data_IF_107577981644
#
_entry.id   IF_107577981644
#
_cell.length_a   1.000
_cell.length_b   1.000
_cell.length_c   1.000
_cell.angle_alpha   90.00
_cell.angle_beta   90.00
_cell.angle_gamma   90.00
#
_symmetry.space_group_name_H-M   'P 1'
#
loop_
_entity.id
_entity.type
_entity.pdbx_description
1 polymer ?
#
# COMPACT_ATOMS: atom_id res chain seq x y z
N UNK A 1 37.76 30.79 -21.03
CA UNK A 1 36.67 30.34 -21.46
C UNK A 1 36.03 28.38 -21.30
N UNK A 2 37.56 27.84 -22.14
CA UNK A 2 37.50 26.39 -21.85
C UNK A 2 36.83 25.76 -20.45
N UNK A 3 37.63 26.77 -19.12
CA UNK A 3 37.56 26.15 -17.52
C UNK A 3 36.12 26.48 -17.31
N UNK A 4 35.58 27.74 -18.15
CA UNK A 4 33.89 28.31 -17.96
C UNK A 4 33.18 27.05 -17.87
N UNK A 5 33.27 26.35 -19.30
CA UNK A 5 32.85 25.26 -19.93
C UNK A 5 32.38 24.35 -19.39
N UNK A 6 33.88 23.91 -18.56
CA UNK A 6 33.82 22.61 -17.93
C UNK A 6 33.30 22.62 -16.89
N UNK A 7 33.12 24.05 -15.67
CA UNK A 7 32.29 23.96 -14.87
C UNK A 7 30.94 24.30 -14.83
N UNK A 8 30.41 25.22 -16.08
CA UNK A 8 29.24 24.50 -16.78
C UNK A 8 28.55 23.48 -17.31
N UNK A 9 29.15 22.52 -17.69
CA UNK A 9 29.00 21.06 -17.83
C UNK A 9 28.88 20.42 -16.73
N UNK A 10 30.21 20.05 -15.42
CA UNK A 10 29.92 19.61 -14.14
C UNK A 10 29.04 20.60 -13.65
N UNK A 11 28.21 21.31 -13.47
CA UNK A 11 27.06 21.95 -12.69
C UNK A 11 25.56 21.12 -13.67
N UNK A 12 25.69 21.35 -14.67
CA UNK A 12 24.77 20.97 -15.26
C UNK A 12 24.61 19.11 -15.16
N UNK A 13 25.58 18.68 -14.63
CA UNK A 13 25.58 17.02 -14.92
C UNK A 13 25.34 16.81 -13.53
N UNK A 14 25.69 17.77 -12.27
CA UNK A 14 25.00 17.75 -10.85
C UNK A 14 23.87 17.49 -10.77
N UNK A 15 23.32 19.02 -11.15
CA UNK A 15 21.70 19.21 -11.27
C UNK A 15 20.42 18.19 -11.92
N UNK A 16 21.60 17.82 -12.73
CA UNK A 16 20.39 16.43 -13.54
C UNK A 16 20.63 14.66 -12.39
N UNK A 17 21.83 14.94 -12.10
CA UNK A 17 21.89 13.59 -11.07
C UNK A 17 20.72 13.70 -10.08
N UNK A 18 21.00 14.77 -9.30
CA UNK A 18 20.11 15.87 -8.41
C UNK A 18 18.50 15.32 -8.42
N UNK A 19 18.46 15.85 -10.07
CA UNK A 19 17.21 15.94 -10.32
C UNK A 19 16.51 13.94 -10.38
N UNK A 20 17.40 13.28 -10.90
CA UNK A 20 17.09 11.57 -11.07
C UNK A 20 16.86 11.13 -9.81
N UNK A 21 17.79 11.74 -8.83
CA UNK A 21 17.58 11.31 -7.66
C UNK A 21 16.05 11.07 -7.01
N UNK A 22 15.86 12.83 -6.87
CA UNK A 22 14.80 13.32 -6.55
C UNK A 22 13.27 12.97 -6.85
N UNK A 23 13.53 12.75 -8.23
CA UNK A 23 12.33 11.86 -9.09
C UNK A 23 12.31 10.07 -8.57
N UNK A 24 13.30 9.41 -8.14
CA UNK A 24 13.10 8.36 -7.61
C UNK A 24 13.06 8.39 -6.13
N UNK A 25 12.57 9.43 -5.38
CA UNK A 25 11.59 9.49 -4.34
C UNK A 25 10.64 9.93 -4.15
N UNK A 26 9.87 10.11 -5.94
CA UNK A 26 8.79 11.04 -6.10
C UNK A 26 7.89 9.98 -5.65
N UNK A 27 6.50 10.75 -4.94
CA UNK A 27 5.45 9.69 -4.69
C UNK A 27 4.12 10.97 -4.95
N UNK A 28 3.45 9.55 -5.55
CA UNK A 28 2.16 10.18 -5.92
C UNK A 28 1.19 9.78 -4.76
N UNK A 29 0.58 11.19 -4.49
CA UNK A 29 -0.14 11.65 -3.32
C UNK A 29 -1.67 12.08 -3.74
N UNK A 30 -2.50 10.55 -3.48
CA UNK A 30 -4.03 11.14 -3.85
C UNK A 30 -4.70 12.11 -3.65
N UNK A 31 -4.64 13.34 -2.65
CA UNK A 31 -4.94 14.16 -2.33
C UNK A 31 -4.62 15.06 -3.30
N UNK A 32 -3.32 15.53 -4.06
CA UNK A 32 -2.86 16.48 -5.09
C UNK A 32 -3.08 16.35 -6.62
N UNK A 33 -4.27 15.40 -6.63
CA UNK A 33 -5.02 14.62 -7.79
C UNK A 33 -6.00 15.84 -8.18
N UNK A 34 -6.67 16.34 -7.52
CA UNK A 34 -7.57 17.26 -7.70
C UNK A 34 -9.32 16.32 -7.60
N UNK A 35 -9.29 15.21 -7.18
CA UNK A 35 -10.42 14.75 -7.18
C UNK A 35 -11.24 14.32 -5.72
N UNK A 36 -12.57 14.32 -5.63
CA UNK A 36 -12.51 13.71 -4.13
C UNK A 36 -12.18 12.46 -3.87
N UNK A 37 -11.78 12.48 -2.58
CA UNK A 37 -11.43 10.87 -2.18
C UNK A 37 -11.92 11.08 -0.55
N UNK A 38 -12.08 9.60 -0.33
CA UNK A 38 -13.30 9.63 1.21
C UNK A 38 -12.34 7.97 1.40
N UNK A 39 -12.90 7.70 2.61
CA UNK A 39 -12.47 6.46 3.18
C UNK A 39 -13.93 5.44 3.33
N UNK A 40 -13.97 4.42 3.22
CA UNK A 40 -15.65 3.69 2.81
C UNK A 40 -15.25 2.48 4.35
N UNK A 41 -15.71 2.28 4.75
CA UNK A 41 -15.88 0.50 5.38
C UNK A 41 -16.33 -0.33 4.28
N UNK A 42 -16.40 -1.64 4.00
CA UNK A 42 -16.32 -2.41 3.69
C UNK A 42 -17.42 -3.52 4.12
N UNK A 43 -18.89 -3.42 4.50
CA UNK A 43 -19.29 -4.02 5.22
C UNK A 43 -19.77 -5.56 4.53
N UNK A 44 -19.83 -5.58 3.36
CA UNK A 44 -19.80 -6.94 2.40
C UNK A 44 -18.32 -7.14 2.00
N UNK A 45 -17.52 -7.44 2.27
CA UNK A 45 -15.98 -8.25 2.10
C UNK A 45 -16.23 -9.26 1.07
N UNK A 46 -17.10 -10.08 1.51
CA UNK A 46 -17.49 -11.78 0.91
C UNK A 46 -17.94 -10.98 -0.31
N UNK A 47 -18.36 -9.86 -1.04
CA UNK A 47 -18.51 -9.94 -1.94
C UNK A 47 -17.71 -9.21 -3.12
N UNK A 48 -16.41 -9.11 -2.94
CA UNK A 48 -15.05 -9.40 -3.37
C UNK A 48 -15.08 -10.59 -4.74
N UNK A 49 -14.74 -10.00 -5.92
CA UNK A 49 -14.48 -10.72 -6.74
C UNK A 49 -13.29 -10.17 -7.71
N UNK A 50 -12.61 -10.86 -8.64
CA UNK A 50 -11.82 -10.60 -9.31
C UNK A 50 -12.48 -9.54 -10.39
N UNK A 51 -13.48 -10.28 -10.88
CA UNK A 51 -14.07 -9.12 -11.55
C UNK A 51 -14.28 -7.68 -11.31
N UNK A 52 -14.51 -7.62 -9.94
CA UNK A 52 -14.63 -6.63 -9.31
C UNK A 52 -13.35 -5.80 -9.28
N UNK A 53 -12.78 -6.30 -9.16
CA UNK A 53 -11.22 -5.54 -9.01
C UNK A 53 -10.57 -5.59 -10.00
N UNK A 54 -10.91 -6.40 -11.16
CA UNK A 54 -10.83 -5.39 -12.69
C UNK A 54 -11.49 -4.03 -13.10
N UNK A 55 -12.32 -4.10 -12.50
CA UNK A 55 -13.07 -3.40 -12.82
C UNK A 55 -12.50 -1.68 -12.62
N UNK A 56 -11.77 -1.58 -10.97
CA UNK A 56 -11.02 -1.29 -10.50
C UNK A 56 -10.09 -0.61 -10.94
N UNK A 57 -9.18 -1.96 -11.85
CA UNK A 57 -8.26 -1.73 -12.34
C UNK A 57 -8.58 -0.73 -13.92
N UNK A 58 -9.42 -0.62 -14.57
CA UNK A 58 -10.12 0.19 -15.48
C UNK A 58 -10.14 1.25 -15.03
N UNK A 59 -10.86 1.48 -14.22
CA UNK A 59 -11.26 3.44 -13.43
C UNK A 59 -10.16 3.80 -13.49
N UNK A 60 -9.14 2.90 -12.67
CA UNK A 60 -7.77 3.70 -12.46
C UNK A 60 -6.76 3.83 -13.13
N UNK A 61 -7.30 3.25 -14.35
CA UNK A 61 -5.96 2.96 -15.47
C UNK A 61 -6.53 4.73 -16.12
N UNK A 62 -7.91 4.87 -16.46
CA UNK A 62 -8.45 6.26 -17.50
C UNK A 62 -7.95 7.16 -16.54
N UNK A 63 -7.73 7.55 -15.41
CA UNK A 63 -7.51 8.16 -14.67
C UNK A 63 -6.56 9.01 -13.81
N UNK A 64 -5.51 7.55 -14.21
CA UNK A 64 -4.36 8.09 -13.54
C UNK A 64 -4.07 7.57 -11.96
N UNK A 65 -5.50 7.17 -11.12
CA UNK A 65 -5.72 7.28 -9.79
C UNK A 65 -5.57 5.94 -8.83
N UNK A 66 -4.91 6.47 -7.33
CA UNK A 66 -4.22 5.70 -6.82
C UNK A 66 -6.00 5.03 -5.62
N UNK A 67 -6.30 3.53 -5.78
CA UNK A 67 -7.14 3.18 -4.44
C UNK A 67 -6.18 2.13 -3.95
N UNK A 68 -6.23 2.38 -2.44
CA UNK A 68 -6.37 1.58 -1.34
C UNK A 68 -7.11 0.90 -0.64
N UNK A 69 -6.44 -0.55 -0.13
CA UNK A 69 -7.67 -1.26 0.63
C UNK A 69 -6.95 -1.33 2.00
N UNK A 70 -7.43 -1.21 3.08
CA UNK A 70 -6.78 -1.07 4.41
C UNK A 70 -7.43 -2.11 5.09
N UNK A 71 -6.89 -2.42 5.89
CA UNK A 71 -7.44 -3.84 6.96
C UNK A 71 -6.94 -3.45 8.44
N UNK A 72 -7.86 -3.38 8.91
CA UNK A 72 -7.55 -2.93 10.31
C UNK A 72 -7.85 -4.11 11.68
N UNK A 73 -7.08 -4.57 12.02
CA UNK A 73 -7.05 -5.47 13.68
C UNK A 73 -6.89 -5.05 14.69
N UNK A 74 -7.97 -5.21 15.83
CA UNK A 74 -7.80 -4.92 17.03
C UNK A 74 -8.78 -6.03 17.71
N UNK A 75 -7.29 -6.86 19.01
CA UNK A 75 -7.60 -7.98 19.46
C UNK A 75 -8.44 -9.09 18.28
N UNK A 76 -9.86 -9.63 18.51
CA UNK A 76 -10.55 -10.49 17.57
C UNK A 76 -11.51 -9.90 16.24
N UNK A 77 -11.14 -8.23 16.24
CA UNK A 77 -12.08 -7.46 15.68
C UNK A 77 -11.40 -7.55 14.46
N UNK A 78 -12.04 -7.45 13.35
CA UNK A 78 -11.52 -6.42 12.17
C UNK A 78 -12.00 -6.49 11.26
N UNK A 79 -11.71 -4.87 10.47
CA UNK A 79 -12.32 -4.74 9.56
C UNK A 79 -11.98 -3.86 8.01
N UNK A 80 -12.45 -4.03 7.09
CA UNK A 80 -11.96 -4.30 5.90
C UNK A 80 -12.24 -2.76 5.25
N UNK A 81 -11.40 -1.74 4.59
CA UNK A 81 -11.79 -0.65 4.48
C UNK A 81 -11.40 0.30 2.90
N UNK A 82 -11.83 0.84 1.93
CA UNK A 82 -11.25 1.45 1.00
C UNK A 82 -11.18 2.73 1.25
N UNK A 83 -10.12 3.44 0.61
CA UNK A 83 -9.91 4.59 0.54
C UNK A 83 -9.39 4.98 -0.93
N UNK A 84 -10.16 5.96 -1.63
CA UNK A 84 -10.35 6.17 -3.52
C UNK A 84 -11.25 7.26 -3.60
N UNK A 85 -11.03 7.56 -4.74
CA UNK A 85 -11.74 8.67 -5.45
C UNK A 85 -13.53 8.09 -5.19
N UNK A 86 -14.01 9.23 -4.71
CA UNK A 86 -15.89 9.21 -4.73
C UNK A 86 -16.85 8.84 -5.62
N UNK A 87 -16.59 9.57 -6.41
CA UNK A 87 -17.03 9.11 -7.98
C UNK A 87 -16.79 7.56 -7.89
N UNK A 88 -15.73 7.02 -8.23
CA UNK A 88 -15.83 5.76 -8.67
C UNK A 88 -16.14 4.67 -7.49
N UNK A 89 -15.82 5.03 -6.07
CA UNK A 89 -16.46 4.01 -5.04
C UNK A 89 -17.79 3.89 -4.99
N UNK A 90 -18.52 4.91 -5.59
CA UNK A 90 -20.26 4.65 -5.54
C UNK A 90 -20.67 4.14 -6.37
N UNK A 91 -20.16 3.86 -7.50
CA UNK A 91 -20.32 2.65 -8.70
C UNK A 91 -20.36 1.44 -7.90
N UNK A 92 -20.16 1.22 -6.97
CA UNK A 92 -19.97 -0.26 -6.01
C UNK A 92 -20.27 0.07 -4.85
N UNK A 93 -21.26 1.09 -4.57
CA UNK A 93 -21.32 1.71 -2.98
C UNK A 93 -22.57 -0.13 -2.54
N UNK A 94 -23.34 -0.02 -3.28
CA UNK A 94 -24.67 -1.34 -3.38
C UNK A 94 -23.96 -2.70 -3.39
N UNK A 95 -23.01 -3.10 -3.81
CA UNK A 95 -22.39 -4.31 -3.95
C UNK A 95 -21.61 -5.04 -3.13
N UNK A 96 -20.53 -3.71 -2.33
CA UNK A 96 -19.62 -3.93 -1.49
C UNK A 96 -20.52 -3.45 -0.15
N UNK A 97 -21.61 -2.87 -0.42
CA UNK A 97 -22.47 -1.61 0.91
C UNK A 97 -21.51 -0.89 1.30
N UNK A 98 -21.21 0.09 0.97
CA UNK A 98 -20.13 1.04 1.81
C UNK A 98 -20.85 1.54 2.37
N UNK A 99 -19.88 2.43 3.57
CA UNK A 99 -20.15 3.25 4.59
C UNK A 99 -19.44 4.26 4.70
N UNK A 100 -19.48 5.27 3.95
CA UNK A 100 -18.27 6.42 4.30
C UNK A 100 -18.17 7.04 5.91
N UNK A 101 -16.71 6.98 6.16
CA UNK A 101 -16.01 7.43 7.46
C UNK A 101 -15.40 8.60 7.35
N UNK A 102 -15.25 9.34 8.72
CA UNK A 102 -14.44 10.06 8.55
C UNK A 102 -12.94 9.71 8.91
N UNK A 103 -11.66 10.35 7.96
CA UNK A 103 -10.39 9.49 8.30
C UNK A 103 -9.98 9.24 9.56
N UNK A 104 -10.12 8.33 9.98
CA UNK A 104 -9.42 7.73 11.17
C UNK A 104 -7.67 7.61 11.28
N UNK A 105 -7.07 7.83 10.02
CA UNK A 105 -5.66 7.46 10.26
C UNK A 105 -5.01 9.22 10.76
N UNK A 106 -5.63 10.05 11.02
CA UNK A 106 -5.10 11.03 11.61
C UNK A 106 -4.79 11.11 12.83
N UNK A 107 -5.39 10.06 13.41
CA UNK A 107 -5.23 9.81 14.95
C UNK A 107 -4.03 8.67 15.11
N UNK A 108 -2.88 8.89 14.55
CA UNK A 108 -1.93 7.45 15.24
C UNK A 108 -1.78 7.33 16.37
N UNK A 109 -1.76 6.77 16.96
CA UNK A 109 -0.81 6.62 18.19
C UNK A 109 0.77 6.56 18.64
N UNK A 110 1.51 7.11 19.32
CA UNK A 110 2.54 6.84 20.17
C UNK A 110 2.98 5.16 19.97
N UNK A 111 4.28 4.92 20.05
CA UNK A 111 4.58 3.29 20.51
C UNK A 111 4.27 2.01 19.23
N UNK A 112 4.19 2.80 18.35
CA UNK A 112 3.88 1.79 17.13
C UNK A 112 5.32 1.25 16.15
N UNK A 113 5.14 0.20 15.51
CA UNK A 113 6.08 -0.34 14.37
C UNK A 113 5.86 -0.01 13.14
N UNK A 114 6.37 0.72 12.00
CA UNK A 114 6.09 0.16 10.98
C UNK A 114 6.98 -0.17 10.02
N UNK A 115 6.34 -0.78 8.91
CA UNK A 115 7.13 -1.13 7.99
C UNK A 115 6.27 -1.10 6.22
N UNK A 116 7.76 -1.69 5.20
CA UNK A 116 6.74 -1.71 3.82
C UNK A 116 7.67 -2.78 3.84
N UNK A 117 6.11 -3.62 2.79
CA UNK A 117 6.76 -4.96 2.39
C UNK A 117 6.51 -5.22 1.04
N UNK A 118 7.35 -5.89 0.42
CA UNK A 118 7.75 -5.80 -0.74
C UNK A 118 8.84 -6.95 -1.23
N UNK A 119 8.95 -7.26 -2.64
CA UNK A 119 9.77 -8.30 -2.93
C UNK A 119 11.33 -8.14 -3.29
N UNK A 120 11.79 -9.58 -3.12
CA UNK A 120 13.45 -9.15 -3.09
C UNK A 120 13.61 -9.39 -4.88
N UNK A 121 12.20 -9.87 -6.01
CA UNK A 121 12.67 -10.03 -6.94
C UNK A 121 10.91 -9.20 -7.61
N UNK A 122 11.04 -8.15 -8.66
CA UNK A 122 9.73 -7.29 -8.83
C UNK A 122 8.54 -8.14 -9.56
N UNK A 123 8.69 -9.61 -9.50
CA UNK A 123 7.37 -10.03 -10.31
C UNK A 123 6.95 -10.72 -8.89
N UNK A 124 5.44 -10.94 -8.78
CA UNK A 124 4.99 -11.63 -7.47
C UNK A 124 4.21 -12.66 -8.72
N UNK A 125 4.30 -14.02 -8.32
CA UNK A 125 2.70 -14.64 -8.49
C UNK A 125 2.10 -15.19 -7.20
N UNK A 126 0.80 -15.41 -7.62
CA UNK A 126 -0.38 -15.97 -7.14
C UNK A 126 -0.26 -16.36 -5.68
N UNK A 127 1.00 -17.78 -6.05
CA UNK A 127 1.60 -19.03 -5.09
C UNK A 127 1.98 -18.04 -4.19
N UNK A 128 3.03 -17.27 -3.86
CA UNK A 128 3.93 -16.17 -3.05
C UNK A 128 3.14 -15.14 -2.63
N UNK A 129 1.61 -14.60 -2.65
CA UNK A 129 0.82 -13.79 -1.97
C UNK A 129 0.04 -15.08 -1.42
N UNK A 130 -0.37 -16.01 -1.51
CA UNK A 130 -1.61 -16.68 -1.13
C UNK A 130 -1.71 -16.80 0.66
N UNK A 131 -2.29 -16.53 1.52
CA UNK A 131 -2.63 -16.86 2.74
C UNK A 131 -1.48 -15.96 3.57
N UNK A 132 -1.03 -15.03 3.36
CA UNK A 132 0.08 -14.55 3.66
C UNK A 132 -0.66 -13.66 4.91
N UNK A 133 -1.62 -13.63 5.44
CA UNK A 133 -2.75 -13.34 7.01
C UNK A 133 -3.24 -14.55 7.53
N UNK A 134 -3.14 -15.69 6.70
CA UNK A 134 -3.92 -16.71 7.49
C UNK A 134 -3.54 -17.16 8.50
N UNK A 135 -2.05 -16.83 8.64
CA UNK A 135 -1.32 -17.19 9.94
C UNK A 135 -1.12 -15.88 11.05
N UNK A 136 -1.69 -15.39 11.03
CA UNK A 136 -1.43 -13.72 11.53
C UNK A 136 -1.71 -14.51 12.85
N UNK A 137 -1.15 -13.69 13.72
CA UNK A 137 -1.17 -14.51 15.07
C UNK A 137 -2.15 -13.71 16.10
N UNK A 138 -2.97 -14.23 17.12
CA UNK A 138 -3.90 -13.43 17.90
C UNK A 138 -3.74 -12.41 18.51
N UNK A 139 -4.28 -11.52 18.03
CA UNK A 139 -3.81 -9.94 19.33
C UNK A 139 -4.44 -10.10 20.50
N UNK A 140 -4.41 -9.15 21.56
CA UNK A 140 -4.97 -9.38 22.71
C UNK A 140 -5.94 -7.78 22.44
N UNK A 141 -6.95 -7.67 23.28
CA UNK A 141 -7.67 -6.49 22.96
C UNK A 141 -7.18 -5.10 22.75
N UNK A 142 -5.82 -4.60 23.73
CA UNK A 142 -4.97 -3.37 23.35
C UNK A 142 -4.13 -3.04 22.31
N UNK A 143 -3.75 -4.67 21.71
CA UNK A 143 -2.85 -4.42 20.60
C UNK A 143 -3.88 -4.77 18.81
N UNK A 144 -3.31 -4.02 18.29
CA UNK A 144 -3.74 -3.50 17.33
C UNK A 144 -2.74 -4.01 15.72
N UNK A 145 -3.18 -4.11 15.09
CA UNK A 145 -2.27 -4.37 13.69
C UNK A 145 -3.72 -3.76 12.39
N UNK A 146 -2.55 -3.00 11.62
CA UNK A 146 -2.92 -2.53 10.05
C UNK A 146 -2.32 -2.60 9.25
N UNK A 147 -2.83 -3.21 8.13
CA UNK A 147 -2.11 -2.97 6.66
C UNK A 147 -3.20 -2.34 5.40
N UNK A 148 -2.02 -1.74 4.58
CA UNK A 148 -2.64 -1.04 3.97
C UNK A 148 -1.87 -1.53 2.07
N UNK A 149 -2.71 -1.51 1.31
CA UNK A 149 -2.45 -1.92 0.26
C UNK A 149 -2.70 -0.81 -0.74
N UNK A 150 -1.73 -0.37 -1.10
CA UNK A 150 -1.99 1.39 -2.67
C UNK A 150 -1.78 0.55 -3.61
N UNK A 151 -2.98 1.07 -4.75
CA UNK A 151 -2.66 0.36 -5.51
C UNK A 151 -2.78 1.26 -6.76
N UNK A 152 -2.11 1.13 -7.79
CA UNK A 152 -2.05 1.96 -8.91
C UNK A 152 -2.06 1.16 -10.08
N UNK A 153 -3.49 1.44 -11.50
CA UNK A 153 -3.26 0.27 -12.38
C UNK A 153 -1.91 0.27 -13.41
N UNK A 154 -1.53 -1.00 -13.91
CA UNK A 154 -0.02 -0.77 -14.75
C UNK A 154 -0.12 -0.55 -15.82
N UNK A 155 0.12 0.64 -16.42
CA UNK A 155 0.03 1.21 -17.32
C UNK A 155 0.19 -0.14 -18.84
N UNK A 156 1.24 -1.29 -18.58
CA UNK A 156 1.54 -2.13 -19.50
C UNK A 156 0.01 -3.00 -19.98
N UNK A 157 -0.62 -2.51 -21.00
CA UNK A 157 -1.34 -3.06 -21.71
C UNK A 157 -1.47 -4.61 -22.65
N UNK A 158 -0.31 -4.78 -22.55
CA UNK A 158 0.37 -5.98 -22.96
C UNK A 158 -0.10 -7.00 -21.91
N UNK A 159 0.19 -6.91 -21.14
CA UNK A 159 -0.24 -7.54 -19.53
C UNK A 159 -1.66 -8.25 -19.64
N UNK A 160 -1.97 -9.51 -20.25
CA UNK A 160 -3.34 -9.76 -20.24
C UNK A 160 -3.59 -9.95 -18.42
N UNK A 161 -3.09 -10.24 -17.94
CA UNK A 161 -3.95 -10.29 -16.14
C UNK A 161 -4.21 -8.79 -15.68
N UNK A 162 -4.08 -7.82 -16.30
CA UNK A 162 -4.55 -6.50 -15.77
C UNK A 162 -3.53 -6.20 -14.45
N UNK A 163 -2.57 -6.03 -14.01
CA UNK A 163 -1.85 -6.04 -13.09
C UNK A 163 -1.95 -4.73 -12.70
N UNK A 164 -2.17 -4.59 -10.86
CA UNK A 164 -1.75 -3.41 -10.39
C UNK A 164 -0.14 -3.45 -9.96
N UNK A 165 0.55 -2.09 -10.18
CA UNK A 165 2.05 -1.84 -8.81
C UNK A 165 0.70 -1.79 -7.71
N UNK A 166 1.86 -2.64 -6.77
CA UNK A 166 1.17 -2.31 -5.30
C UNK A 166 2.12 -1.84 -4.23
N UNK A 167 1.61 -1.36 -3.44
CA UNK A 167 2.91 -0.77 -2.37
C UNK A 167 1.92 -1.39 -0.73
N UNK A 168 3.19 -2.01 -0.62
CA UNK A 168 2.32 -2.48 0.82
C UNK A 168 3.33 -2.21 2.02
N UNK A 169 2.10 -1.77 3.21
CA UNK A 169 2.30 -1.27 4.58
C UNK A 169 1.84 -1.51 5.02
N UNK A 170 2.13 -2.26 6.63
CA UNK A 170 2.17 -3.13 7.77
C UNK A 170 2.60 -2.06 8.95
N UNK A 171 1.61 -1.89 9.99
CA UNK A 171 1.74 -1.15 11.32
C UNK A 171 1.15 -2.29 12.18
N UNK A 172 1.87 -1.90 13.33
CA UNK A 172 1.82 -2.71 14.54
C UNK A 172 2.12 -1.65 15.93
N UNK A 173 0.60 -1.92 16.49
CA UNK A 173 0.44 -1.35 17.85
C UNK A 173 0.37 -1.85 19.28
N UNK A 174 1.19 -2.34 20.29
CA UNK A 174 1.15 -2.73 21.50
C UNK A 174 1.59 -1.95 22.53
N UNK A 175 0.65 -2.07 23.60
CA UNK A 175 1.62 -1.22 24.90
C UNK A 175 2.99 -1.58 25.12
N UNK A 176 2.97 -3.20 25.27
CA UNK A 176 4.15 -3.43 25.66
C UNK A 176 5.18 -3.48 24.56
N UNK A 177 6.27 -2.82 25.08
CA UNK A 177 7.63 -2.99 24.08
C UNK A 177 7.77 -4.27 23.41
N UNK A 178 8.16 -5.20 24.52
CA UNK A 178 8.74 -6.59 24.08
C UNK A 178 8.00 -7.21 23.13
N UNK A 179 6.38 -7.61 23.88
CA UNK A 179 5.58 -7.70 23.17
C UNK A 179 5.29 -7.91 21.53
N UNK A 180 5.23 -5.85 21.43
CA UNK A 180 5.67 -5.33 20.01
C UNK A 180 6.59 -5.85 19.21
N UNK A 181 8.02 -5.83 19.78
CA UNK A 181 9.00 -6.76 19.00
C UNK A 181 8.75 -8.13 18.70
N UNK A 182 8.10 -8.92 19.47
CA UNK A 182 7.50 -10.75 19.36
C UNK A 182 6.76 -10.40 17.87
N UNK A 183 5.99 -9.84 18.19
CA UNK A 183 4.76 -9.83 17.33
C UNK A 183 5.53 -9.40 15.60
N UNK A 184 6.00 -8.25 15.52
CA UNK A 184 6.85 -7.83 14.62
C UNK A 184 7.75 -8.85 14.05
N UNK A 185 8.24 -9.86 14.84
CA UNK A 185 9.14 -10.41 14.51
C UNK A 185 8.70 -12.20 13.97
N UNK A 186 7.37 -12.03 14.04
CA UNK A 186 6.27 -13.43 14.07
C UNK A 186 5.38 -12.74 12.69
N UNK A 187 5.33 -11.69 12.86
CA UNK A 187 4.79 -10.81 11.23
C UNK A 187 5.72 -10.83 10.33
N UNK A 188 7.71 -11.11 10.50
CA UNK A 188 8.27 -10.57 9.21
C UNK A 188 8.34 -12.14 9.07
N UNK A 189 8.17 -13.18 9.74
CA UNK A 189 8.44 -14.49 9.59
C UNK A 189 7.08 -15.58 9.24
N UNK A 190 6.33 -14.86 8.62
CA UNK A 190 4.78 -14.90 8.53
C UNK A 190 4.53 -16.39 7.10
N UNK A 191 5.88 -16.02 6.59
CA UNK A 191 6.20 -16.99 5.19
C UNK A 191 7.21 -17.24 4.86
N UNK A 192 7.48 -18.62 4.04
CA UNK A 192 8.89 -18.50 3.86
C UNK A 192 8.50 -18.29 2.07
N UNK A 193 8.79 -17.38 1.41
CA UNK A 193 8.50 -16.83 0.08
C UNK A 193 8.40 -15.41 0.17
N UNK A 194 8.67 -14.72 -1.37
CA UNK A 194 9.32 -13.19 -2.03
C UNK A 194 9.08 -12.09 -1.20
N UNK A 195 7.60 -11.94 -0.26
CA UNK A 195 7.41 -11.01 0.27
C UNK A 195 8.37 -10.50 1.76
N UNK A 196 8.57 -9.38 1.69
CA UNK A 196 9.74 -9.54 3.01
C UNK A 196 9.57 -7.87 2.88
N UNK A 197 9.76 -8.31 4.41
CA UNK A 197 9.84 -6.23 5.59
C UNK A 197 11.11 -6.06 4.28
N UNK A 198 11.28 -5.10 3.61
CA UNK A 198 12.21 -4.17 2.91
C UNK A 198 13.17 -3.90 3.89
N UNK A 199 13.83 -3.37 3.84
CA UNK A 199 15.19 -2.77 4.40
C UNK A 199 14.45 -1.59 4.66
N UNK A 200 14.92 -0.93 5.80
CA UNK A 200 14.55 0.57 6.70
C UNK A 200 14.93 1.79 6.26
N UNK A 201 14.35 1.80 4.54
CA UNK A 201 15.08 3.08 4.14
C UNK A 201 14.50 4.52 4.78
N UNK A 202 12.91 4.31 5.39
CA UNK A 202 12.34 5.18 6.19
C UNK A 202 11.76 4.77 8.05
N UNK A 203 11.83 6.10 8.41
CA UNK A 203 11.39 5.61 10.12
C UNK A 203 9.87 5.27 10.05
N UNK A 204 9.45 4.97 11.43
CA UNK A 204 8.31 4.42 11.32
C UNK A 204 7.45 5.92 11.26
N UNK A 205 7.89 6.87 11.59
CA UNK A 205 7.06 8.62 11.58
C UNK A 205 6.64 8.79 9.88
N UNK A 206 7.88 8.58 9.34
CA UNK A 206 7.48 8.53 7.70
C UNK A 206 6.83 7.85 7.31
N UNK A 207 6.65 6.51 7.39
CA UNK A 207 5.87 5.09 6.91
C UNK A 207 4.64 5.48 7.49
N UNK A 208 4.20 5.89 8.43
CA UNK A 208 2.90 6.41 8.86
C UNK A 208 2.25 7.90 8.58
N UNK A 209 3.48 8.61 8.27
CA UNK A 209 2.90 9.80 7.32
C UNK A 209 2.56 9.00 5.55
N UNK A 210 3.22 8.23 5.24
CA UNK A 210 3.04 7.73 3.91
C UNK A 210 1.44 7.27 3.98
N UNK A 211 1.72 6.43 5.26
CA UNK A 211 0.25 5.19 5.42
C UNK A 211 -0.69 6.43 5.81
N UNK A 212 -0.96 7.91 6.52
CA UNK A 212 -2.08 8.67 6.12
C UNK A 212 -2.37 9.37 4.75
N UNK A 213 -1.18 9.45 4.24
CA UNK A 213 -0.95 9.88 2.90
C UNK A 213 -2.03 9.06 1.89
N UNK A 214 -1.74 8.04 2.04
CA UNK A 214 -2.16 6.86 1.24
C UNK A 214 -1.05 6.79 -0.38
N UNK A 215 -0.04 7.12 0.26
CA UNK A 215 1.10 7.86 -0.88
C UNK A 215 1.33 6.61 -1.32
N UNK A 216 1.84 6.88 -3.07
CA UNK A 216 2.30 5.19 -3.93
C UNK A 216 3.60 5.92 -4.19
N UNK A 217 4.98 5.34 -4.05
CA UNK A 217 6.25 5.36 -4.34
C UNK A 217 6.19 4.60 -5.31
N UNK A 218 6.99 5.04 -7.02
CA UNK A 218 7.15 3.65 -7.54
C UNK A 218 8.55 3.14 -7.31
N UNK A 219 8.46 2.13 -6.63
CA UNK A 219 9.76 1.16 -6.56
C UNK A 219 9.58 -0.22 -7.24
N UNK A 220 10.71 -0.35 -7.65
CA UNK A 220 11.45 -1.77 -8.39
C UNK A 220 11.02 -2.56 -7.40
N UNK A 221 11.12 -2.46 -6.38
CA UNK A 221 10.42 -3.46 -5.23
C UNK A 221 9.22 -3.73 -4.79
N UNK A 222 8.22 -3.30 -5.50
CA UNK A 222 7.02 -2.76 -5.46
C UNK A 222 6.31 -4.14 -6.28
N UNK A 223 5.60 -5.41 -5.21
CA UNK A 223 5.20 -6.35 -6.41
C UNK A 223 4.02 -5.74 -7.36
N UNK A 224 3.75 -6.60 -8.40
CA UNK A 224 2.90 -6.25 -9.60
C UNK A 224 1.84 -7.54 -9.43
N UNK A 225 0.35 -7.21 -8.76
CA UNK A 225 -0.12 -8.28 -8.44
C UNK A 225 -1.50 -8.02 -9.28
N UNK A 226 -2.12 -9.15 -9.87
CA UNK A 226 -3.57 -9.48 -10.42
C UNK A 226 -4.40 -8.95 -9.64
N UNK A 227 -5.84 -9.03 -9.74
CA UNK A 227 -6.66 -9.24 -8.98
C UNK A 227 -6.66 -10.16 -8.34
N UNK A 228 -6.59 -11.78 -9.15
CA UNK A 228 -6.93 -13.02 -8.21
C UNK A 228 -6.09 -12.90 -6.88
N UNK A 229 -4.59 -12.28 -7.22
CA UNK A 229 -3.78 -11.65 -5.93
C UNK A 229 -4.20 -11.19 -5.12
N UNK A 230 -4.81 -10.12 -5.62
CA UNK A 230 -5.09 -8.75 -4.59
C UNK A 230 -6.20 -9.55 -3.25
N UNK A 231 -7.62 -10.49 -4.40
CA UNK A 231 -8.70 -10.99 -3.48
C UNK A 231 -7.62 -11.87 -2.42
N UNK A 232 -6.66 -12.48 -2.44
CA UNK A 232 -5.83 -13.37 -1.73
C UNK A 232 -5.50 -12.79 -0.70
N UNK A 233 -4.73 -11.25 -0.75
CA UNK A 233 -4.68 -10.41 0.08
C UNK A 233 -5.82 -10.18 1.17
N UNK A 234 -6.67 -9.83 0.51
CA UNK A 234 -7.69 -9.08 1.11
C UNK A 234 -8.74 -10.11 2.09
N UNK A 235 -8.70 -11.77 1.83
CA UNK A 235 -8.98 -12.24 2.72
C UNK A 235 -8.59 -12.73 4.09
N UNK A 236 -8.67 -12.42 5.15
CA UNK A 236 -8.09 -12.90 6.17
C UNK A 236 -9.35 -14.72 6.46
#
# INVERSE_FOLDING_TARGET
MILGIILFILVIAISFILAVQSMKDYQEIPSQTGEEYGVFLIRKPYQFSPDLLTSFHADCLDSGLVISFERLVKGTKSALLVYGPKKLLINHKNILDLLELEDYAANVQEGILAWEVGMKSGKAHAEDVKNYFKKFPLLSEEEQFWWQLVLSANKDLSNPRKSFQAQIRAVLFSPDQNKRMNLAQTLQNLVPGKLTKLPKAFSDAQIIDFYQKRSLRKDGRNPLLASDEILQLLSL
#
